data_IF_177729046722
#
_entry.id   IF_177729046722
#
_cell.length_a   1.000
_cell.length_b   1.000
_cell.length_c   1.000
_cell.angle_alpha   90.00
_cell.angle_beta   90.00
_cell.angle_gamma   90.00
#
_symmetry.space_group_name_H-M   'P 1'
#
loop_
_entity.id
_entity.type
_entity.pdbx_description
1 polymer ?
#
# COMPACT_ATOMS: atom_id res chain seq x y z
N UNK A 1 3.85 -2.76 22.57
CA UNK A 1 3.35 -1.48 21.52
C UNK A 1 2.93 -2.46 20.51
N UNK A 2 1.45 -1.53 20.02
CA UNK A 2 1.03 -2.75 18.90
C UNK A 2 1.02 -1.73 17.60
N UNK A 3 1.84 -2.07 16.65
CA UNK A 3 1.59 -1.68 15.43
C UNK A 3 0.71 -2.12 14.23
N UNK A 4 0.10 -1.13 13.50
CA UNK A 4 -0.77 -1.67 12.51
C UNK A 4 -0.56 -0.97 11.13
N UNK A 5 -0.26 -1.76 9.96
CA UNK A 5 0.10 -1.54 8.64
C UNK A 5 -0.79 -1.21 8.04
N UNK A 6 -1.20 -0.12 6.97
CA UNK A 6 -1.82 -0.11 6.07
C UNK A 6 -1.13 0.27 4.84
N UNK A 7 -1.57 -0.42 3.80
CA UNK A 7 -1.59 -0.19 2.39
C UNK A 7 -2.55 0.09 1.87
N UNK A 8 -2.36 0.82 0.85
CA UNK A 8 -3.58 1.43 -0.60
C UNK A 8 -2.49 1.67 -1.65
N UNK A 9 -2.91 0.96 -2.65
CA UNK A 9 -2.18 1.13 -3.87
C UNK A 9 -3.90 1.28 -4.74
N UNK A 10 -4.93 2.04 -4.39
CA UNK A 10 -6.17 1.88 -5.26
C UNK A 10 -6.30 3.13 -5.87
N UNK A 11 -5.19 4.24 -6.32
CA UNK A 11 -5.19 4.93 -7.81
C UNK A 11 -3.62 5.44 -8.10
N UNK A 12 -3.64 6.62 -8.17
CA UNK A 12 -2.39 7.07 -8.53
C UNK A 12 -1.64 7.49 -7.22
N UNK A 13 -1.40 6.78 -6.17
CA UNK A 13 -0.61 6.79 -5.38
C UNK A 13 -0.06 5.90 -4.56
N UNK A 14 1.04 5.01 -4.50
CA UNK A 14 1.06 3.97 -3.61
C UNK A 14 1.27 4.60 -2.23
N UNK A 15 0.72 4.23 -1.28
CA UNK A 15 0.65 4.33 0.12
C UNK A 15 0.85 3.44 1.16
N UNK A 16 1.63 3.53 1.85
CA UNK A 16 1.90 2.65 3.28
C UNK A 16 2.03 3.57 4.78
N UNK A 17 1.49 2.89 5.84
CA UNK A 17 1.85 3.80 7.04
C UNK A 17 1.50 2.58 8.00
N UNK A 18 2.23 3.32 9.27
CA UNK A 18 2.66 2.06 10.96
C UNK A 18 1.06 3.24 11.45
N UNK A 19 0.47 3.26 12.42
CA UNK A 19 -0.64 3.30 13.28
C UNK A 19 -0.36 2.84 14.42
N UNK A 20 0.45 3.85 15.69
CA UNK A 20 0.76 2.84 17.12
C UNK A 20 -0.93 3.11 17.72
N UNK A 21 -1.19 1.81 18.07
CA UNK A 21 -2.81 1.82 18.85
C UNK A 21 -2.77 2.54 20.31
N UNK A 22 -0.78 2.43 20.80
CA UNK A 22 -0.95 3.41 22.74
C UNK A 22 -0.63 4.27 22.33
N UNK A 23 -0.07 4.92 21.27
CA UNK A 23 0.39 6.46 21.11
C UNK A 23 -0.43 7.25 20.48
N UNK A 24 -1.17 6.55 19.70
CA UNK A 24 -2.02 7.39 18.66
C UNK A 24 -1.42 8.30 17.46
N UNK A 25 0.32 7.50 17.39
CA UNK A 25 0.99 7.87 16.33
C UNK A 25 1.07 7.57 14.93
N UNK A 26 0.82 8.20 14.16
CA UNK A 26 0.79 7.27 12.52
C UNK A 26 1.75 8.10 11.90
N UNK A 27 2.96 7.03 11.15
CA UNK A 27 3.63 7.08 10.12
C UNK A 27 3.00 7.06 8.59
N UNK A 28 3.82 7.90 7.42
CA UNK A 28 2.89 7.34 6.50
C UNK A 28 3.98 7.40 5.23
N UNK A 29 4.20 6.69 4.39
CA UNK A 29 5.12 6.89 3.29
C UNK A 29 4.22 6.99 2.02
N UNK A 30 4.84 7.67 0.92
CA UNK A 30 3.75 7.69 -0.20
C UNK A 30 4.58 8.18 -1.39
N UNK A 31 4.19 7.58 -2.41
CA UNK A 31 4.59 7.84 -3.77
C UNK A 31 3.51 7.96 -4.98
N UNK A 32 3.45 9.28 -5.54
CA UNK A 32 2.37 9.73 -6.38
C UNK A 32 3.24 8.89 -7.72
N UNK A 33 1.73 8.00 -8.67
CA UNK A 33 2.52 7.19 -9.72
C UNK A 33 2.47 8.60 -10.83
N UNK A 34 3.64 8.02 -11.82
CA UNK A 34 4.18 9.26 -12.64
C UNK A 34 3.06 8.90 -14.03
N UNK A 35 2.24 9.81 -14.09
CA UNK A 35 1.59 9.81 -15.60
C UNK A 35 2.24 11.14 -16.60
N UNK A 36 2.60 10.19 -17.60
CA UNK A 36 3.07 10.97 -18.72
C UNK A 36 2.43 12.16 -19.08
N UNK A 37 3.13 13.25 -19.52
CA UNK A 37 2.38 14.35 -20.02
C UNK A 37 1.87 14.05 -21.44
N UNK A 38 0.35 14.68 -21.59
CA UNK A 38 -0.03 14.16 -23.03
C UNK A 38 -1.11 13.05 -23.08
N UNK A 39 -0.96 12.29 -21.77
CA UNK A 39 -2.01 11.14 -21.67
C UNK A 39 -3.21 11.41 -20.47
N UNK A 40 -3.90 10.21 -21.05
CA UNK A 40 -5.54 10.87 -20.38
C UNK A 40 -4.91 10.06 -18.72
N UNK A 41 -3.60 9.67 -18.70
CA UNK A 41 -3.61 8.73 -17.33
C UNK A 41 -2.97 7.62 -16.93
N UNK A 42 -3.03 6.63 -16.48
CA UNK A 42 -2.17 5.29 -16.13
C UNK A 42 -3.28 4.18 -16.75
N UNK A 43 -2.74 3.59 -17.71
CA UNK A 43 -3.82 1.95 -17.79
C UNK A 43 -3.56 1.00 -16.41
N UNK A 44 -4.42 0.34 -16.17
CA UNK A 44 -4.60 -0.46 -14.95
C UNK A 44 -2.88 -1.29 -14.48
N UNK A 45 -2.90 -1.58 -15.75
CA UNK A 45 -1.72 -2.62 -15.57
C UNK A 45 -0.19 -1.70 -14.98
N UNK A 46 -0.47 -0.85 -15.93
CA UNK A 46 0.73 0.28 -15.61
C UNK A 46 1.15 0.84 -14.56
N UNK A 47 -0.42 1.17 -13.64
CA UNK A 47 -0.47 1.21 -12.35
C UNK A 47 0.06 0.10 -11.78
N UNK A 48 -0.33 -1.02 -11.61
CA UNK A 48 0.01 -2.27 -10.91
C UNK A 48 1.30 -2.14 -10.60
N UNK A 49 2.23 -2.43 -12.27
CA UNK A 49 3.82 -2.19 -12.27
C UNK A 49 3.99 -1.29 -11.33
N UNK A 50 4.06 -0.30 -11.44
CA UNK A 50 4.17 1.23 -10.80
C UNK A 50 4.59 1.01 -9.10
N UNK A 51 3.01 0.63 -8.70
CA UNK A 51 3.25 -0.01 -7.34
C UNK A 51 3.40 -1.05 -6.39
N UNK A 52 3.89 -2.07 -7.54
CA UNK A 52 5.03 -3.11 -7.32
C UNK A 52 6.11 -2.33 -6.99
N UNK A 53 6.76 -1.57 -8.06
CA UNK A 53 8.15 -0.82 -7.92
C UNK A 53 8.02 -0.22 -7.07
N UNK A 54 7.48 0.83 -6.49
CA UNK A 54 7.32 1.56 -5.04
C UNK A 54 7.04 0.77 -3.87
N UNK A 55 6.24 -0.17 -3.37
CA UNK A 55 5.70 -0.94 -2.38
C UNK A 55 7.23 -1.09 -1.39
N UNK A 56 8.16 -1.54 -2.08
CA UNK A 56 9.47 -2.18 -1.49
C UNK A 56 10.37 -0.81 -1.40
N UNK A 57 10.10 0.23 -1.64
CA UNK A 57 10.75 1.34 -1.25
C UNK A 57 10.37 2.12 -0.02
N UNK A 58 8.90 2.05 -0.57
CA UNK A 58 8.02 2.62 0.97
C UNK A 58 8.09 2.01 1.98
N UNK A 59 8.27 0.37 2.20
CA UNK A 59 8.61 0.52 3.24
C UNK A 59 10.33 0.53 3.66
N UNK A 60 11.10 -0.11 2.88
CA UNK A 60 12.20 0.40 3.60
C UNK A 60 12.38 1.83 3.90
N UNK A 61 11.86 2.70 3.60
CA UNK A 61 11.94 3.88 4.50
C UNK A 61 10.73 4.34 5.34
N UNK A 62 9.58 3.38 5.13
CA UNK A 62 8.83 3.35 6.60
C UNK A 62 9.29 2.74 7.97
N UNK A 63 9.97 1.45 7.45
CA UNK A 63 11.09 0.60 8.47
C UNK A 63 12.21 1.08 8.77
N UNK A 64 12.89 1.92 8.07
CA UNK A 64 14.25 2.28 8.45
C UNK A 64 14.74 2.71 10.01
N UNK A 65 13.93 3.06 10.63
CA UNK A 65 14.28 3.00 12.23
C UNK A 65 13.04 2.12 13.23
N UNK A 66 12.86 1.58 12.55
CA UNK A 66 11.93 0.31 13.14
C UNK A 66 12.18 -0.68 13.86
N UNK A 67 12.25 -1.44 14.53
CA UNK A 67 12.71 -2.95 15.11
C UNK A 67 11.23 -3.97 15.39
N UNK A 68 10.04 -2.58 15.31
CA UNK A 68 9.42 -3.59 15.65
C UNK A 68 8.43 -4.28 14.58
N UNK A 69 7.45 -5.55 14.70
CA UNK A 69 6.39 -5.94 13.36
C UNK A 69 5.16 -5.61 14.19
N UNK A 70 4.72 -4.97 12.57
CA UNK A 70 2.98 -4.97 12.91
C UNK A 70 2.29 -6.15 13.38
N UNK A 71 1.43 -6.01 14.16
CA UNK A 71 0.73 -6.84 14.67
C UNK A 71 -0.80 -6.96 13.58
N UNK A 72 -0.95 -6.17 12.73
CA UNK A 72 -1.91 -6.59 11.95
C UNK A 72 -1.71 -5.57 10.82
N UNK A 73 -2.61 -5.34 9.61
CA UNK A 73 -2.52 -5.67 8.23
C UNK A 73 -3.80 -5.24 7.55
N UNK A 74 -4.06 -3.51 7.08
CA UNK A 74 -5.28 -3.38 6.29
C UNK A 74 -4.73 -3.01 5.22
N UNK A 75 -5.54 -3.28 4.49
CA UNK A 75 -4.97 -3.02 2.70
C UNK A 75 -6.74 -2.93 2.28
N UNK A 76 -6.74 -1.59 0.93
CA UNK A 76 -7.77 -1.47 0.27
C UNK A 76 -7.81 -3.04 -0.91
N UNK A 77 -8.96 -3.19 -1.19
CA UNK A 77 -8.82 -4.73 -1.92
C UNK A 77 -9.44 -4.41 -3.53
N UNK A 78 -10.75 -3.05 -3.61
CA UNK A 78 -11.32 -3.10 -4.31
C UNK A 78 -12.23 -1.09 -4.00
N UNK A 79 -12.77 -0.46 -5.48
CA UNK A 79 -12.91 1.00 -4.88
C UNK A 79 -14.16 0.84 -4.61
N UNK A 80 -14.88 -0.20 -3.83
CA UNK A 80 -16.29 -0.26 -3.19
C UNK A 80 -16.62 -1.88 -2.76
N UNK A 81 -17.56 -1.43 -1.82
CA UNK A 81 -17.90 -2.56 -1.44
C UNK A 81 -18.96 -3.52 -2.31
N UNK A 82 -18.70 -4.33 -3.43
CA UNK A 82 -19.55 -4.58 -4.44
C UNK A 82 -18.64 -5.16 -5.15
N UNK A 83 -19.65 -6.70 -5.33
CA UNK A 83 -19.16 -7.87 -6.19
C UNK A 83 -18.63 -6.86 -7.50
N UNK A 84 -17.42 -7.69 -8.18
CA UNK A 84 -17.32 -6.73 -9.32
C UNK A 84 -16.67 -5.43 -9.48
N UNK A 85 -16.62 -4.65 -8.22
CA UNK A 85 -15.68 -4.18 -8.41
C UNK A 85 -14.03 -3.61 -8.32
N UNK A 86 -13.70 -4.87 -8.87
CA UNK A 86 -12.53 -5.04 -8.51
C UNK A 86 -11.87 -3.99 -9.77
N UNK A 87 -10.47 -3.76 -9.19
CA UNK A 87 -9.68 -2.73 -10.74
C UNK A 87 -8.23 -3.54 -9.99
N UNK A 88 -6.94 -3.81 -11.22
CA UNK A 88 -6.08 -4.75 -10.54
C UNK A 88 -4.37 -3.67 -10.28
N UNK A 89 -4.88 -2.67 -9.99
CA UNK A 89 -4.71 -2.08 -9.54
C UNK A 89 -4.36 -1.90 -8.09
N UNK A 90 -5.34 -2.39 -7.34
CA UNK A 90 -5.62 -3.23 -6.02
C UNK A 90 -4.68 -4.63 -5.76
N UNK A 91 -4.46 -5.15 -6.77
CA UNK A 91 -3.64 -6.43 -6.73
C UNK A 91 -2.28 -6.06 -5.75
N UNK A 92 -1.28 -5.06 -6.31
CA UNK A 92 -0.23 -5.02 -5.41
C UNK A 92 -0.44 -5.00 -4.03
N UNK A 93 -0.96 -4.03 -3.79
CA UNK A 93 -1.52 -4.24 -2.29
C UNK A 93 -1.34 -5.34 -1.64
N UNK A 94 -2.92 -6.20 -2.14
CA UNK A 94 -2.93 -7.04 -1.83
C UNK A 94 -2.31 -8.30 -1.47
N UNK A 95 -1.45 -8.52 -2.69
CA UNK A 95 -0.84 -9.68 -3.05
C UNK A 95 0.49 -9.22 -1.90
N UNK A 96 1.34 -8.31 -1.79
CA UNK A 96 2.24 -8.05 -0.40
C UNK A 96 1.31 -8.44 1.07
N UNK A 97 0.43 -7.92 1.36
CA UNK A 97 -0.55 -8.16 2.56
C UNK A 97 -0.68 -9.54 2.68
N UNK A 98 -0.97 -10.21 1.93
CA UNK A 98 -1.43 -11.82 2.00
C UNK A 98 0.07 -12.32 2.43
N UNK A 99 1.60 -11.83 1.51
CA UNK A 99 2.54 -12.54 1.70
C UNK A 99 3.07 -12.37 2.96
N UNK A 100 2.74 -11.19 3.23
CA UNK A 100 3.33 -10.87 4.93
C UNK A 100 2.39 -11.60 6.07
N UNK A 101 1.12 -11.26 5.97
CA UNK A 101 0.42 -12.25 6.31
C UNK A 101 0.58 -13.71 7.18
N UNK A 102 1.74 -14.12 5.91
CA UNK A 102 1.59 -15.77 6.40
C UNK A 102 3.05 -15.88 6.84
N UNK A 103 3.47 -14.89 7.12
CA UNK A 103 4.96 -15.17 8.27
C UNK A 103 4.31 -15.07 9.61
N UNK A 104 3.32 -14.48 10.26
CA UNK A 104 2.25 -14.37 11.22
C UNK A 104 1.78 -15.09 12.28
#
# INVERSE_FOLDING_TARGET
MSLHLGLDTSNYTTSVALFNSETYEAFGKRQLLEVKEGTKGLRQSEALFFHIQNLPILFRDLFSEKTECPVSIGVSVRPRDEAGSYMPCFLAGKSVAECLGSFS
#
